data_IF_450928254556
#
_entry.id   IF_450928254556
#
_cell.length_a   1.000
_cell.length_b   1.000
_cell.length_c   1.000
_cell.angle_alpha   90.00
_cell.angle_beta   90.00
_cell.angle_gamma   90.00
#
_symmetry.space_group_name_H-M   'P 1'
#
loop_
_entity.id
_entity.type
_entity.pdbx_description
1 polymer ?
#
# COMPACT_ATOMS: atom_id res chain seq x y z
N UNK A 1 9.98 -4.95 -12.77
CA UNK A 1 9.82 -3.91 -13.74
C UNK A 1 8.97 -2.65 -13.36
N UNK A 2 8.07 -2.90 -12.29
CA UNK A 2 7.26 -1.46 -11.55
C UNK A 2 7.83 -0.64 -11.87
N UNK A 3 9.71 -1.09 -10.75
CA UNK A 3 9.99 0.18 -10.12
C UNK A 3 10.89 1.47 -10.97
N UNK A 4 11.16 0.88 -12.58
CA UNK A 4 11.02 2.13 -13.60
C UNK A 4 10.05 2.46 -13.93
N UNK A 5 9.23 2.07 -13.88
CA UNK A 5 7.71 2.52 -14.21
C UNK A 5 7.35 3.59 -13.06
N UNK A 6 7.59 3.31 -11.98
CA UNK A 6 7.67 4.19 -11.20
C UNK A 6 8.21 5.37 -11.13
N UNK A 7 9.48 5.42 -11.13
CA UNK A 7 10.19 6.87 -11.23
C UNK A 7 10.50 7.14 -12.55
N UNK A 8 9.64 6.67 -13.90
CA UNK A 8 9.46 7.33 -14.96
C UNK A 8 8.00 8.15 -14.77
N UNK A 9 7.26 7.57 -13.98
CA UNK A 9 5.88 9.31 -13.29
C UNK A 9 6.06 9.73 -12.30
N UNK A 10 6.70 9.26 -11.57
CA UNK A 10 6.77 10.04 -10.30
C UNK A 10 7.93 11.23 -10.66
N UNK A 11 9.27 10.85 -11.24
CA UNK A 11 9.82 12.00 -11.81
C UNK A 11 9.19 13.55 -12.65
N UNK A 12 8.55 13.02 -13.77
CA UNK A 12 7.95 14.09 -14.67
C UNK A 12 6.95 14.94 -13.52
N UNK A 13 6.00 14.09 -12.79
CA UNK A 13 4.82 14.56 -11.63
C UNK A 13 6.13 15.72 -10.68
N UNK A 14 6.93 15.11 -10.16
CA UNK A 14 7.82 16.14 -9.03
C UNK A 14 8.34 17.33 -10.38
N UNK A 15 8.75 17.43 -11.40
CA UNK A 15 9.17 18.11 -12.27
C UNK A 15 8.47 19.37 -12.39
N UNK A 16 6.72 18.67 -12.18
CA UNK A 16 5.45 19.80 -12.89
C UNK A 16 5.62 20.42 -11.24
N UNK A 17 5.35 19.99 -10.39
CA UNK A 17 5.11 20.38 -9.07
C UNK A 17 6.21 21.48 -8.44
N UNK A 18 7.13 20.85 -8.97
CA UNK A 18 8.37 22.08 -8.57
C UNK A 18 7.80 23.07 -9.09
N UNK A 19 8.24 22.94 -10.69
CA UNK A 19 7.96 24.14 -11.86
C UNK A 19 6.16 25.29 -11.61
N UNK A 20 5.36 24.59 -11.09
CA UNK A 20 4.35 25.06 -10.31
C UNK A 20 4.55 25.95 -9.25
N UNK A 21 5.14 25.23 -8.38
CA UNK A 21 5.80 26.24 -6.98
C UNK A 21 6.06 27.53 -7.31
N UNK A 22 7.43 27.01 -8.22
CA UNK A 22 8.19 28.11 -8.75
C UNK A 22 7.72 29.59 -9.22
N UNK A 23 6.69 29.26 -10.31
CA UNK A 23 5.77 30.21 -10.66
C UNK A 23 4.45 30.52 -10.33
N UNK A 24 4.02 29.96 -9.10
CA UNK A 24 3.08 30.21 -8.14
C UNK A 24 3.08 30.45 -6.57
N UNK A 25 3.99 31.98 -7.17
CA UNK A 25 4.41 32.32 -5.32
C UNK A 25 3.48 33.35 -5.03
N UNK A 26 2.73 33.58 -6.20
CA UNK A 26 1.50 34.84 -5.76
C UNK A 26 0.37 34.56 -4.91
N UNK A 27 0.63 35.77 -3.83
CA UNK A 27 -0.64 35.41 -2.38
C UNK A 27 -1.79 35.30 -2.92
N UNK A 28 -2.19 34.35 -2.05
CA UNK A 28 -4.04 33.79 -1.70
C UNK A 28 -4.75 34.05 -0.59
N UNK A 29 -5.51 34.62 -0.85
CA UNK A 29 -5.99 34.98 0.68
C UNK A 29 -7.06 33.43 0.97
N UNK A 30 -6.88 32.93 1.65
CA UNK A 30 -7.92 31.69 1.92
C UNK A 30 -8.93 32.58 3.35
N UNK A 31 -9.97 32.51 2.96
CA UNK A 31 -11.31 32.45 3.47
C UNK A 31 -12.00 31.46 4.58
N UNK A 32 -11.34 31.00 5.47
CA UNK A 32 -11.91 29.78 6.52
C UNK A 32 -12.88 29.84 6.85
N UNK A 33 -14.23 30.42 6.72
CA UNK A 33 -15.37 30.85 7.24
C UNK A 33 -15.41 29.90 8.93
N UNK A 34 -15.68 28.62 8.87
CA UNK A 34 -15.36 28.11 10.18
C UNK A 34 -14.65 28.74 11.06
N UNK A 35 -13.59 29.21 10.54
CA UNK A 35 -12.23 29.88 11.57
C UNK A 35 -12.63 31.52 11.10
N UNK A 36 -12.62 32.06 11.78
CA UNK A 36 -13.16 33.70 11.68
C UNK A 36 -11.76 34.46 11.39
N UNK A 37 -11.00 33.98 10.72
CA UNK A 37 -9.45 34.33 9.91
C UNK A 37 -9.61 34.28 8.46
N UNK A 38 -8.52 35.08 7.74
CA UNK A 38 -8.51 34.70 6.73
C UNK A 38 -6.59 34.53 6.21
N UNK A 39 -6.43 33.71 5.76
CA UNK A 39 -5.20 33.05 5.84
C UNK A 39 -3.71 33.80 4.52
N UNK A 40 -3.76 34.65 4.49
CA UNK A 40 -2.82 34.44 2.86
C UNK A 40 -1.33 33.67 3.49
N UNK A 41 -1.33 33.12 1.83
CA UNK A 41 -0.44 32.00 1.96
C UNK A 41 -0.07 31.83 0.41
N UNK A 42 1.07 31.73 -0.17
CA UNK A 42 0.87 31.23 -1.65
C UNK A 42 0.22 30.00 -2.09
N UNK A 43 0.22 29.96 -3.56
CA UNK A 43 -1.21 29.44 -3.90
C UNK A 43 -0.96 27.75 -4.22
N UNK A 44 0.07 27.77 -4.47
CA UNK A 44 1.34 26.26 -4.00
C UNK A 44 1.14 25.89 -3.14
N UNK A 45 1.07 26.24 -1.53
CA UNK A 45 1.09 25.87 -0.24
C UNK A 45 -0.44 25.22 -0.53
N UNK A 46 -1.11 25.35 -0.87
CA UNK A 46 -2.96 25.22 -0.87
C UNK A 46 -3.01 24.20 -1.81
N UNK A 47 -2.34 23.98 -3.02
CA UNK A 47 -2.53 22.74 -4.03
C UNK A 47 -1.96 21.59 -3.61
N UNK A 48 -0.32 22.00 -3.46
CA UNK A 48 0.65 20.89 -3.10
C UNK A 48 0.12 20.14 -1.55
N UNK A 49 -0.03 21.30 -1.06
CA UNK A 49 -0.58 20.72 0.31
C UNK A 49 -1.67 19.84 0.47
N UNK A 50 -2.88 20.34 -0.30
CA UNK A 50 -3.71 19.62 0.19
C UNK A 50 -3.97 18.05 -1.28
N UNK A 51 -2.98 18.40 -2.10
CA UNK A 51 -2.75 16.96 -3.01
C UNK A 51 -2.00 15.88 -2.18
N UNK A 52 -0.66 16.54 -1.65
CA UNK A 52 0.12 15.48 -0.83
C UNK A 52 -0.43 14.82 0.79
N UNK A 53 -1.84 15.80 1.36
CA UNK A 53 -2.28 14.97 2.13
C UNK A 53 -3.07 14.03 1.90
N UNK A 54 -3.90 14.13 0.79
CA UNK A 54 -4.54 13.13 -0.57
C UNK A 54 -4.02 11.80 -0.35
N UNK A 55 -2.67 11.77 -0.92
CA UNK A 55 -1.53 11.10 -1.68
C UNK A 55 -1.60 10.54 -0.01
N UNK A 56 -1.06 10.81 1.03
CA UNK A 56 -0.65 10.13 2.15
C UNK A 56 -1.90 9.61 3.11
N UNK A 57 -3.11 10.12 2.99
CA UNK A 57 -4.45 9.10 3.34
C UNK A 57 -4.37 7.95 2.39
N UNK A 58 -4.30 7.94 1.16
CA UNK A 58 -4.65 7.34 0.03
C UNK A 58 -3.53 5.98 0.01
N UNK A 59 -2.33 6.50 0.56
CA UNK A 59 -1.10 5.37 1.01
C UNK A 59 -1.60 4.81 1.87
N UNK A 60 -1.95 5.40 3.50
CA UNK A 60 -2.27 4.49 4.42
C UNK A 60 -3.87 3.73 4.18
N UNK A 61 -4.66 4.49 3.72
CA UNK A 61 -5.67 3.40 3.33
C UNK A 61 -5.30 2.22 2.89
N UNK A 62 -4.59 2.22 1.54
CA UNK A 62 -4.32 1.32 1.03
C UNK A 62 -3.00 0.34 1.72
N UNK A 63 -2.16 1.06 2.61
CA UNK A 63 -1.63 -0.35 3.51
C UNK A 63 -2.57 -0.47 4.76
N UNK A 64 -3.44 -0.25 5.23
CA UNK A 64 -4.42 -0.72 5.90
C UNK A 64 -5.05 -1.86 5.55
N UNK A 65 -5.73 -1.45 4.70
CA UNK A 65 -6.57 -2.15 3.58
C UNK A 65 -5.36 -3.94 2.92
N UNK A 66 -4.35 -3.11 2.49
CA UNK A 66 -3.23 -4.77 2.16
C UNK A 66 -2.79 -5.46 3.53
N UNK A 67 -2.99 -4.48 4.41
CA UNK A 67 -2.60 -5.23 5.91
C UNK A 67 -3.28 -6.60 5.99
N UNK A 68 -4.16 -6.41 6.36
CA UNK A 68 -5.34 -8.04 6.26
C UNK A 68 -4.89 -9.29 5.09
N UNK A 69 -4.93 -8.40 4.04
CA UNK A 69 -4.03 -9.38 2.95
C UNK A 69 -2.88 -10.46 3.76
N UNK A 70 -1.90 -9.33 3.94
CA UNK A 70 -0.76 -9.80 4.51
C UNK A 70 -0.69 -10.89 6.15
N UNK A 71 -1.89 -10.76 6.99
CA UNK A 71 -2.31 -11.49 7.79
C UNK A 71 -2.79 -12.93 7.25
N UNK A 72 -3.97 -12.62 6.66
CA UNK A 72 -4.41 -14.02 6.29
C UNK A 72 -3.25 -14.76 4.96
N UNK A 73 -2.30 -14.70 4.12
CA UNK A 73 -1.29 -14.74 3.58
C UNK A 73 -0.61 -16.10 4.72
N UNK A 74 -0.59 -15.28 5.76
CA UNK A 74 1.02 -16.42 6.59
C UNK A 74 -0.18 -17.34 7.38
N UNK A 75 -1.83 -17.40 7.32
CA UNK A 75 -2.72 -18.07 8.04
C UNK A 75 -2.33 -18.93 6.93
N UNK A 76 -3.14 -19.00 5.90
CA UNK A 76 -3.12 -19.80 4.54
C UNK A 76 -1.66 -20.43 4.38
N UNK A 77 -0.50 -20.04 4.76
CA UNK A 77 0.64 -21.03 4.89
C UNK A 77 0.90 -21.97 5.87
N UNK A 78 0.56 -21.54 6.65
CA UNK A 78 0.38 -22.34 8.16
C UNK A 78 -0.32 -24.05 8.25
N UNK A 79 -1.86 -23.24 7.61
CA UNK A 79 -2.51 -24.50 6.87
C UNK A 79 -2.22 -25.39 5.93
N UNK A 80 -1.54 -24.78 4.82
CA UNK A 80 -0.85 -25.63 4.12
C UNK A 80 -0.10 -26.76 4.25
N UNK A 81 0.99 -26.10 5.42
CA UNK A 81 1.91 -26.68 5.84
C UNK A 81 1.35 -27.96 6.63
N UNK A 82 0.15 -27.79 7.49
CA UNK A 82 0.09 -28.72 8.03
C UNK A 82 -0.63 -29.78 7.65
N UNK A 83 -1.70 -29.30 6.93
CA UNK A 83 -2.27 -30.53 5.59
C UNK A 83 -1.36 -31.06 4.85
N UNK A 84 -0.38 -30.32 4.30
CA UNK A 84 0.94 -31.59 3.75
C UNK A 84 1.18 -32.53 4.61
N UNK A 85 1.29 -32.05 5.58
CA UNK A 85 2.14 -33.35 7.05
C UNK A 85 1.50 -34.86 7.40
N UNK A 86 -0.03 -34.43 7.45
CA UNK A 86 -1.38 -34.84 7.68
C UNK A 86 -1.24 -35.63 6.40
N UNK A 87 -1.10 -35.38 5.19
CA UNK A 87 -1.04 -36.12 3.65
C UNK A 87 -0.27 -37.22 4.24
N UNK A 88 1.06 -36.29 4.41
CA UNK A 88 2.32 -37.19 4.07
C UNK A 88 2.28 -38.87 5.42
N UNK A 89 1.54 -38.09 6.03
CA UNK A 89 2.08 -38.94 7.23
C UNK A 89 0.46 -40.27 6.77
N UNK A 90 -0.85 -39.96 6.16
CA UNK A 90 -1.49 -40.66 6.08
C UNK A 90 -1.04 -41.29 4.60
N UNK A 91 -0.12 -41.27 3.88
CA UNK A 91 0.39 -42.11 2.52
C UNK A 91 1.57 -43.07 3.40
N UNK A 92 2.31 -42.72 4.56
CA UNK A 92 3.48 -43.81 5.24
C UNK A 92 2.44 -44.72 5.52
N UNK A 93 1.33 -44.25 6.67
CA UNK A 93 0.46 -45.04 7.17
C UNK A 93 -0.24 -46.28 6.65
N UNK A 94 -0.45 -45.50 4.73
CA UNK A 94 -1.05 -46.52 3.87
C UNK A 94 -0.26 -47.55 3.55
N UNK A 95 1.43 -47.34 2.96
CA UNK A 95 2.20 -47.89 2.78
C UNK A 95 2.73 -49.10 3.50
N UNK A 96 2.86 -48.08 4.83
CA UNK A 96 3.18 -49.37 5.94
C UNK A 96 1.82 -50.58 6.23
N UNK A 97 0.48 -50.45 6.03
CA UNK A 97 -0.58 -51.21 6.19
C UNK A 97 -0.64 -52.37 4.97
N UNK A 98 -0.46 -51.78 3.75
CA UNK A 98 0.17 -52.48 2.57
C UNK A 98 1.54 -53.46 2.67
N UNK A 99 2.37 -52.99 3.57
CA UNK A 99 3.95 -53.41 3.60
C UNK A 99 3.66 -54.81 4.52
N UNK A 100 2.64 -54.37 5.50
CA UNK A 100 2.14 -55.90 6.48
C UNK A 100 1.09 -56.74 5.82
N UNK A 101 0.45 -56.48 4.90
CA UNK A 101 -1.02 -57.18 3.92
C UNK A 101 0.35 -58.18 3.05
N UNK A 102 1.72 -57.86 2.59
CA UNK A 102 1.82 -58.46 1.72
C UNK A 102 3.28 -59.42 2.96
N UNK A 103 3.79 -59.35 4.00
CA UNK A 103 4.75 -60.14 4.16
C UNK A 103 3.48 -61.07 5.50
#
# INVERSE_FOLDING_TARGET
MFKILSLLIGVPIIVIAVMFAIYNQGPVTLDLRPFSSSLDMPVFWVVLGTLLIGVLLGMLMTWLAQGKYRAMARSYRSQAISLRTEADLARARAEAAEAKANA
#
